data_IF_641203268198
#
_entry.id   IF_641203268198
#
_cell.length_a   1.000
_cell.length_b   1.000
_cell.length_c   1.000
_cell.angle_alpha   90.00
_cell.angle_beta   90.00
_cell.angle_gamma   90.00
#
_symmetry.space_group_name_H-M   'P 1'
#
loop_
_entity.id
_entity.type
_entity.pdbx_description
1 polymer ?
#
# COMPACT_ATOMS: atom_id res chain seq x y z
N UNK A 1 32.20 -12.38 -18.56
CA UNK A 1 32.37 -13.73 -18.14
C UNK A 1 31.23 -13.17 -16.44
N UNK A 2 30.08 -13.56 -16.28
CA UNK A 2 29.45 -14.20 -15.16
C UNK A 2 30.05 -13.19 -13.67
N UNK A 3 29.07 -12.01 -13.80
CA UNK A 3 28.62 -11.37 -12.24
C UNK A 3 27.13 -10.75 -12.44
N UNK A 4 25.95 -10.42 -11.97
CA UNK A 4 25.57 -10.83 -10.63
C UNK A 4 24.27 -10.70 -10.70
N UNK A 5 23.88 -11.51 -9.22
CA UNK A 5 22.15 -11.52 -8.79
C UNK A 5 22.40 -10.03 -8.27
N UNK A 6 20.86 -9.31 -8.87
CA UNK A 6 20.43 -8.40 -8.10
C UNK A 6 19.23 -8.28 -7.34
N UNK A 7 19.14 -8.61 -6.13
CA UNK A 7 18.04 -8.48 -5.26
C UNK A 7 17.92 -7.16 -5.21
N UNK A 8 16.06 -6.10 -5.10
CA UNK A 8 15.33 -5.13 -4.42
C UNK A 8 14.23 -5.39 -5.01
N UNK A 9 13.19 -5.37 -4.26
CA UNK A 9 11.52 -5.16 -4.38
C UNK A 9 11.22 -4.00 -3.52
N UNK A 10 11.62 -3.01 -3.92
CA UNK A 10 11.44 -1.81 -3.01
C UNK A 10 10.18 -0.48 -2.68
N UNK A 11 9.89 -0.23 -1.31
CA UNK A 11 8.40 0.34 -0.96
C UNK A 11 8.61 1.12 -0.05
N UNK A 12 8.80 2.61 -0.36
CA UNK A 12 8.60 3.53 1.08
C UNK A 12 8.12 4.72 0.61
N UNK A 13 7.27 5.10 1.26
CA UNK A 13 5.58 6.29 1.17
C UNK A 13 5.18 5.98 -0.42
N UNK A 14 4.70 4.87 -0.93
CA UNK A 14 6.35 4.19 -1.82
C UNK A 14 6.82 4.75 -2.75
N UNK A 15 7.05 6.29 -2.89
CA UNK A 15 7.39 6.89 -3.94
C UNK A 15 9.18 7.20 -3.99
N UNK A 16 9.60 6.63 -2.99
CA UNK A 16 11.30 6.52 -2.56
C UNK A 16 12.00 6.07 -3.35
N UNK A 17 11.44 5.00 -3.86
CA UNK A 17 12.55 4.09 -4.86
C UNK A 17 12.41 3.99 -6.41
N UNK A 18 11.64 4.86 -6.72
CA UNK A 18 11.13 5.13 -8.28
C UNK A 18 12.20 5.80 -9.00
N UNK A 19 12.69 6.73 -8.61
CA UNK A 19 14.10 7.34 -9.16
C UNK A 19 15.61 7.20 -8.73
N UNK A 20 16.52 6.11 -9.31
CA UNK A 20 17.57 6.36 -9.23
C UNK A 20 17.77 7.67 -9.62
N UNK A 21 18.68 8.25 -8.65
CA UNK A 21 19.40 9.49 -8.98
C UNK A 21 18.43 10.73 -8.72
N UNK A 22 18.59 11.47 -7.13
CA UNK A 22 18.98 12.82 -7.06
C UNK A 22 18.88 13.06 -5.24
N UNK A 23 20.12 12.88 -5.29
CA UNK A 23 20.74 13.45 -3.84
C UNK A 23 19.62 14.07 -2.62
N UNK A 24 20.87 12.80 -1.37
CA UNK A 24 20.37 12.78 -0.09
C UNK A 24 19.83 14.00 1.07
N UNK A 25 19.71 15.50 0.79
CA UNK A 25 19.54 16.39 1.60
C UNK A 25 18.75 17.28 1.54
N UNK A 26 17.74 17.02 2.18
CA UNK A 26 16.64 18.22 2.34
C UNK A 26 15.19 17.38 3.43
N UNK A 27 15.47 17.87 4.55
CA UNK A 27 13.93 17.65 5.44
C UNK A 27 13.01 18.55 4.97
N UNK A 28 11.89 18.08 4.56
CA UNK A 28 10.48 18.47 3.78
C UNK A 28 9.11 17.62 4.20
N UNK A 29 8.89 17.66 5.59
CA UNK A 29 7.82 16.99 5.80
C UNK A 29 6.34 17.45 5.22
N UNK A 30 6.05 18.80 4.90
CA UNK A 30 4.89 19.69 4.19
C UNK A 30 5.18 19.51 2.91
N UNK A 31 6.13 19.82 2.70
CA UNK A 31 6.60 19.88 0.85
C UNK A 31 6.72 18.62 0.28
N UNK A 32 7.26 17.87 0.73
CA UNK A 32 7.37 16.28 0.78
C UNK A 32 5.96 15.75 0.64
N UNK A 33 4.93 15.64 1.24
CA UNK A 33 3.35 15.56 1.14
C UNK A 33 3.04 15.63 -0.22
N UNK A 34 3.29 17.70 -0.80
CA UNK A 34 2.89 17.84 -1.90
C UNK A 34 3.39 17.68 -2.95
N UNK A 35 4.36 17.09 -2.98
CA UNK A 35 5.26 16.43 -3.96
C UNK A 35 5.18 15.08 -4.32
N UNK A 36 5.19 14.50 -3.02
CA UNK A 36 4.43 13.12 -3.04
C UNK A 36 2.91 13.19 -4.36
N UNK A 37 2.29 13.88 -3.66
CA UNK A 37 0.99 13.78 -4.22
C UNK A 37 0.81 14.46 -5.97
N UNK A 38 1.48 15.04 -6.38
CA UNK A 38 1.94 15.44 -7.40
C UNK A 38 2.53 14.39 -8.33
N UNK A 39 3.14 13.54 -7.64
CA UNK A 39 4.22 12.80 -8.58
C UNK A 39 3.21 11.46 -8.81
N UNK A 40 2.51 11.21 -7.65
CA UNK A 40 1.20 10.02 -8.04
C UNK A 40 0.28 10.45 -8.74
N UNK A 41 0.17 11.64 -9.30
CA UNK A 41 -0.74 11.98 -10.23
C UNK A 41 -0.29 12.14 -11.69
N UNK A 42 1.12 12.12 -11.33
CA UNK A 42 1.77 12.36 -12.66
C UNK A 42 1.73 11.00 -12.91
N UNK A 43 1.82 10.09 -12.02
CA UNK A 43 1.80 8.33 -12.62
C UNK A 43 0.56 7.58 -13.19
N UNK A 44 -0.28 8.40 -12.61
CA UNK A 44 -1.57 8.23 -12.54
C UNK A 44 -2.40 8.82 -14.07
N UNK A 45 -1.98 9.94 -14.59
CA UNK A 45 -1.91 10.23 -15.63
C UNK A 45 -0.89 9.82 -16.73
N UNK A 46 0.45 9.26 -16.41
CA UNK A 46 1.03 8.61 -17.16
C UNK A 46 0.45 6.91 -18.00
N UNK A 47 -0.24 5.89 -16.87
CA UNK A 47 -0.89 4.70 -17.01
C UNK A 47 -1.95 5.21 -16.97
N UNK A 48 -2.64 6.15 -17.11
CA UNK A 48 -4.04 6.92 -17.86
C UNK A 48 -5.08 6.26 -17.09
N UNK A 49 -5.28 4.87 -16.42
CA UNK A 49 -6.48 3.76 -16.07
C UNK A 49 -5.73 2.97 -14.99
N UNK A 50 -6.66 3.47 -14.05
CA UNK A 50 -6.02 2.36 -12.40
C UNK A 50 -7.17 1.16 -12.83
N UNK A 51 -6.05 0.12 -12.87
CA UNK A 51 -6.68 -1.57 -13.07
C UNK A 51 -7.46 -1.69 -11.59
N UNK A 52 -6.84 -1.71 -10.56
CA UNK A 52 -7.44 -1.73 -9.20
C UNK A 52 -7.42 -1.06 -8.24
N UNK A 53 -8.31 -0.68 -7.28
CA UNK A 53 -8.69 0.21 -6.44
C UNK A 53 -8.86 -0.72 -4.85
N UNK A 54 -8.04 -0.75 -4.46
CA UNK A 54 -8.51 -1.45 -2.80
C UNK A 54 -8.76 -0.24 -2.00
N UNK A 55 -9.54 -0.65 -0.88
CA UNK A 55 -9.89 0.05 0.19
C UNK A 55 -9.53 -0.89 1.75
N UNK A 56 -8.56 -0.50 1.99
CA UNK A 56 -8.46 -1.40 3.64
C UNK A 56 -8.60 -0.67 4.51
N UNK A 57 -9.65 -0.76 5.59
CA UNK A 57 -10.59 -0.35 6.56
C UNK A 57 -10.11 -1.00 7.65
N UNK A 58 -9.55 -0.09 8.67
CA UNK A 58 -8.93 -0.52 10.18
C UNK A 58 -10.55 -1.26 10.96
N UNK A 59 -10.73 -2.68 11.57
CA UNK A 59 -11.67 -2.96 12.33
C UNK A 59 -10.99 -3.24 13.90
N UNK A 60 -11.66 -2.32 14.67
CA UNK A 60 -11.55 -2.51 15.91
C UNK A 60 -11.72 -3.94 16.65
N UNK A 61 -12.38 -5.17 15.94
CA UNK A 61 -12.95 -6.30 16.69
C UNK A 61 -11.83 -6.86 16.04
N UNK A 62 -10.45 -6.77 15.78
CA UNK A 62 -9.45 -7.84 15.19
C UNK A 62 -8.65 -8.49 16.85
N UNK A 63 -8.60 -9.81 16.19
CA UNK A 63 -7.82 -10.84 17.31
C UNK A 63 -6.80 -9.76 17.88
N UNK A 64 -5.94 -9.36 17.37
CA UNK A 64 -4.65 -8.67 17.48
C UNK A 64 -4.81 -7.31 18.80
N UNK A 65 -5.63 -6.94 18.43
CA UNK A 65 -6.52 -5.59 18.63
C UNK A 65 -7.30 -6.28 20.46
N UNK A 66 -8.34 -6.83 20.05
CA UNK A 66 -8.72 -7.50 21.32
C UNK A 66 -7.78 -8.19 22.33
N UNK A 67 -6.95 -8.96 21.98
CA UNK A 67 -5.93 -9.84 22.72
C UNK A 67 -5.16 -8.50 24.04
N UNK A 68 -4.59 -7.74 22.84
CA UNK A 68 -4.03 -7.16 24.04
C UNK A 68 -4.75 -5.82 24.73
N UNK A 69 -6.40 -5.49 24.77
CA UNK A 69 -6.96 -5.15 25.46
C UNK A 69 -6.96 -5.84 26.99
N UNK A 70 -7.06 -4.40 28.33
CA UNK A 70 -6.90 -4.96 29.62
C UNK A 70 -8.52 -5.10 29.71
N UNK A 71 -8.55 -6.09 30.55
CA UNK A 71 -10.31 -5.75 31.02
C UNK A 71 -10.78 -4.36 31.46
N UNK A 72 -12.13 -4.30 30.38
CA UNK A 72 -13.12 -3.29 30.42
C UNK A 72 -12.24 -1.85 29.86
N UNK A 73 -11.32 -2.03 28.96
CA UNK A 73 -10.96 -0.98 28.03
C UNK A 73 -11.33 -1.43 26.89
N UNK A 74 -11.95 -0.21 25.95
CA UNK A 74 -11.85 -0.23 24.75
C UNK A 74 -11.13 0.41 23.53
N UNK A 75 -11.45 -0.50 22.01
CA UNK A 75 -10.43 -0.34 21.47
C UNK A 75 -9.93 1.40 21.41
N UNK A 76 -10.85 2.37 21.58
CA UNK A 76 -10.50 3.30 21.14
C UNK A 76 -10.23 4.35 22.13
N UNK A 77 -9.44 3.67 23.20
CA UNK A 77 -9.14 3.75 24.30
C UNK A 77 -7.34 3.81 24.24
N UNK A 78 -7.07 2.67 23.30
CA UNK A 78 -5.51 2.37 22.84
C UNK A 78 -5.35 3.31 21.10
N UNK A 79 -5.41 3.92 20.91
CA UNK A 79 -5.71 4.62 19.08
C UNK A 79 -3.78 3.96 18.92
N UNK A 80 -3.20 3.93 19.91
CA UNK A 80 -1.00 3.32 18.73
C UNK A 80 -1.86 2.12 18.63
N UNK A 81 -2.86 1.03 19.33
CA UNK A 81 -2.02 -0.54 19.13
C UNK A 81 -3.06 -0.22 17.92
N UNK A 82 -4.24 0.17 17.67
CA UNK A 82 -5.25 0.17 16.52
C UNK A 82 -4.18 0.48 15.42
N UNK A 83 -2.87 1.73 15.14
CA UNK A 83 -2.44 1.95 14.45
C UNK A 83 -1.34 1.06 14.12
N UNK A 84 -0.49 0.67 15.14
CA UNK A 84 0.22 -0.90 14.91
C UNK A 84 -0.40 -1.87 14.31
N UNK A 85 -1.21 -2.09 14.51
CA UNK A 85 -2.63 -2.97 14.11
C UNK A 85 -2.73 -2.98 12.78
N UNK A 86 -2.93 -1.55 12.34
CA UNK A 86 -3.75 -1.25 11.21
C UNK A 86 -2.12 -1.30 9.91
N UNK A 87 -0.87 -1.17 10.54
CA UNK A 87 0.11 -0.93 9.98
C UNK A 87 0.88 -2.08 9.70
N UNK A 88 1.08 -2.99 10.91
CA UNK A 88 1.18 -4.72 10.39
C UNK A 88 0.48 -5.46 9.37
N UNK A 89 -0.77 -5.04 9.24
CA UNK A 89 -2.06 -5.49 7.63
C UNK A 89 -1.32 -4.52 6.65
N UNK A 90 -1.42 -3.65 7.24
CA UNK A 90 -1.01 -2.98 5.57
C UNK A 90 0.73 -3.04 5.03
N UNK A 91 1.43 -3.86 6.23
CA UNK A 91 3.08 -4.14 5.53
C UNK A 91 2.17 -5.76 4.70
N UNK A 92 1.33 -6.65 5.28
CA UNK A 92 1.27 -7.90 5.13
C UNK A 92 0.47 -7.74 3.52
N UNK A 93 -0.44 -6.42 3.49
CA UNK A 93 -1.29 -6.71 2.15
C UNK A 93 0.27 -5.87 0.80
N UNK A 94 0.66 -5.11 1.05
CA UNK A 94 1.76 -4.83 0.47
C UNK A 94 2.88 -5.46 -0.15
N UNK A 95 3.45 -6.53 0.97
CA UNK A 95 4.41 -7.61 0.70
C UNK A 95 3.71 -8.41 -0.07
N UNK A 96 2.45 -8.95 -0.37
CA UNK A 96 1.81 -9.96 -0.80
C UNK A 96 1.58 -9.54 -2.16
N UNK A 97 1.33 -8.11 -2.90
CA UNK A 97 1.33 -7.68 -3.84
C UNK A 97 2.95 -7.79 -4.55
N UNK A 98 3.80 -7.81 -3.64
CA UNK A 98 4.95 -7.34 -4.41
C UNK A 98 5.85 -9.06 -4.40
N UNK A 99 5.48 -9.64 -3.10
CA UNK A 99 6.90 -11.24 -3.04
C UNK A 99 6.06 -11.58 -3.68
N UNK A 100 5.11 -12.15 -3.15
CA UNK A 100 3.80 -13.26 -3.39
C UNK A 100 2.95 -13.02 -4.83
N UNK A 101 3.26 -11.82 -5.57
CA UNK A 101 2.55 -11.48 -6.73
C UNK A 101 1.50 -12.02 -7.23
N UNK A 102 0.79 -11.59 -5.71
CA UNK A 102 -1.01 -12.27 -5.61
C UNK A 102 -1.59 -11.52 -6.69
N UNK A 103 -1.12 -10.64 -7.44
CA UNK A 103 -2.06 -9.93 -9.16
C UNK A 103 -1.16 -10.25 -10.20
N UNK A 104 -0.68 -11.21 -10.07
CA UNK A 104 0.84 -11.61 -10.57
C UNK A 104 1.80 -10.46 -11.49
N UNK A 105 1.90 -9.46 -11.90
CA UNK A 105 2.70 -8.77 -12.49
C UNK A 105 2.09 -7.21 -12.22
N UNK A 106 2.03 -6.19 -10.89
CA UNK A 106 1.61 -5.30 -10.46
C UNK A 106 3.12 -4.06 -10.38
N UNK A 107 2.69 -3.33 -11.89
CA UNK A 107 4.31 -2.53 -12.49
C UNK A 107 3.93 -0.94 -11.20
N UNK A 108 3.08 -0.39 -10.87
CA UNK A 108 2.71 0.18 -9.79
C UNK A 108 1.97 -0.06 -9.04
N UNK A 109 2.03 0.48 -7.77
CA UNK A 109 0.81 0.57 -6.68
C UNK A 109 1.04 1.54 -5.84
N UNK A 110 -0.08 2.58 -5.28
CA UNK A 110 -0.03 3.96 -4.66
C UNK A 110 -0.74 3.25 -3.74
N UNK A 111 -0.31 4.13 -2.78
CA UNK A 111 -1.20 4.04 -1.22
C UNK A 111 -1.27 5.44 -0.60
N UNK A 112 -2.47 6.20 -0.06
CA UNK A 112 -2.63 6.95 1.05
C UNK A 112 -2.95 6.32 1.89
N UNK A 113 -3.02 6.95 3.35
CA UNK A 113 -3.69 6.71 4.78
C UNK A 113 -3.78 7.96 5.29
N UNK A 114 -5.29 7.77 5.39
CA UNK A 114 -6.22 8.77 6.10
C UNK A 114 -6.96 8.63 7.29
N UNK A 115 -7.06 8.97 8.30
CA UNK A 115 -7.47 9.05 9.61
C UNK A 115 -9.01 9.70 9.73
N UNK A 116 -9.63 9.03 9.56
CA UNK A 116 -11.21 8.97 9.93
C UNK A 116 -11.70 9.74 11.13
N UNK A 117 -12.79 10.42 10.98
CA UNK A 117 -13.34 11.39 11.90
C UNK A 117 -13.25 10.47 13.13
N UNK A 118 -13.20 9.52 13.29
CA UNK A 118 -12.90 8.70 14.50
C UNK A 118 -11.58 7.90 15.06
N UNK A 119 -10.65 8.51 14.44
CA UNK A 119 -9.42 8.32 14.52
C UNK A 119 -8.82 6.72 13.94
N UNK A 120 -9.84 6.19 13.31
CA UNK A 120 -9.11 4.88 12.51
C UNK A 120 -8.57 5.42 11.71
N UNK A 121 -7.68 4.47 10.88
CA UNK A 121 -6.85 4.84 9.98
C UNK A 121 -7.36 3.76 8.60
N UNK A 122 -7.22 4.37 7.40
CA UNK A 122 -7.84 3.88 6.46
C UNK A 122 -7.05 4.19 5.02
N UNK A 123 -6.32 3.24 4.38
CA UNK A 123 -5.86 3.12 2.96
C UNK A 123 -6.57 2.52 1.86
N UNK A 124 -5.91 3.86 1.13
CA UNK A 124 -6.84 3.55 0.03
C UNK A 124 -5.40 3.44 -0.96
N UNK A 125 -5.58 2.18 -1.73
CA UNK A 125 -4.15 1.61 -2.54
C UNK A 125 -4.90 1.34 -3.95
N UNK A 126 -4.04 2.38 -5.23
CA UNK A 126 -4.67 2.37 -6.65
C UNK A 126 -3.49 1.19 -6.83
N UNK A 127 -3.12 0.03 -7.74
CA UNK A 127 -2.62 -0.52 -8.39
C UNK A 127 -2.83 -0.70 -9.88
N UNK A 128 -1.69 -0.52 -10.45
CA UNK A 128 -1.29 -1.01 -12.34
C UNK A 128 -1.11 -2.07 -12.68
N UNK A 129 -1.24 -2.86 -13.66
CA UNK A 129 -0.90 -4.22 -13.62
C UNK A 129 -0.87 -3.61 -15.29
N UNK A 130 0.57 -5.24 -15.26
CA UNK A 130 0.99 -4.89 -16.86
C UNK A 130 0.18 -5.04 -17.76
N UNK A 131 0.10 -4.81 -19.26
CA UNK A 131 -1.11 -4.53 -20.35
C UNK A 131 -1.04 -6.42 -20.20
N UNK A 132 -0.25 -7.45 -19.98
CA UNK A 132 -0.87 -8.67 -20.49
C UNK A 132 -1.33 -9.70 -19.33
N UNK A 133 -1.41 -8.68 -18.31
CA UNK A 133 -2.45 -9.39 -16.41
C UNK A 133 -3.59 -8.10 -16.54
N UNK A 134 -4.07 -7.55 -17.54
CA UNK A 134 -5.05 -6.56 -16.81
C UNK A 134 -6.13 -7.41 -16.99
N UNK A 135 -7.27 -7.20 -15.91
CA UNK A 135 -8.61 -8.19 -16.07
C UNK A 135 -9.83 -7.56 -16.50
N UNK A 136 -9.33 -7.71 -18.13
CA UNK A 136 -10.10 -6.96 -19.06
C UNK A 136 -11.47 -7.87 -19.06
N UNK A 137 -11.33 -9.06 -18.90
CA UNK A 137 -12.86 -10.02 -19.06
C UNK A 137 -12.75 -10.90 -17.60
N UNK A 138 -14.68 -10.61 -17.74
CA UNK A 138 -15.21 -11.57 -16.43
C UNK A 138 -13.68 -12.93 -16.07
N UNK A 139 -13.58 -13.88 -16.77
CA UNK A 139 -12.74 -14.50 -16.31
C UNK A 139 -11.29 -14.21 -15.52
N UNK A 140 -10.42 -13.33 -15.82
CA UNK A 140 -9.31 -13.18 -15.46
C UNK A 140 -9.91 -12.47 -13.69
N UNK A 141 -10.89 -12.01 -13.37
CA UNK A 141 -11.38 -11.74 -12.47
C UNK A 141 -11.70 -13.18 -11.25
N UNK A 142 -12.11 -14.23 -11.79
CA UNK A 142 -12.16 -15.50 -11.64
C UNK A 142 -11.04 -15.86 -11.05
N UNK A 143 -10.25 -16.05 -12.08
CA UNK A 143 -8.68 -16.42 -11.74
C UNK A 143 -7.98 -15.78 -10.68
N UNK A 144 -8.59 -14.49 -10.31
CA UNK A 144 -7.45 -13.57 -9.29
C UNK A 144 -8.53 -14.00 -7.97
N UNK A 145 -9.77 -14.01 -7.63
CA UNK A 145 -10.44 -14.34 -6.81
C UNK A 145 -10.00 -15.64 -5.95
N UNK A 146 -9.80 -17.12 -6.87
CA UNK A 146 -9.77 -18.35 -6.71
C UNK A 146 -8.19 -18.52 -6.36
N UNK A 147 -7.58 -17.94 -7.00
CA UNK A 147 -5.84 -18.39 -6.83
C UNK A 147 -5.62 -18.96 -5.52
#
# INVERSE_FOLDING_TARGET
MWATADQSCLQYIGLEDAIHAVDDNLELNDLGQHVRFQDSMAIVQYYRTIDLFFTVTNNPDWPEVVHELFPGQHPSDCPDLIAWAFQLKKEGIIRDIKKNSIFRCAVVYIYAIEFHKRGLPHMHLLIFLEQGWKLLAPEDIYSAIWA
#
